data_IF_303521220530
#
_entry.id   IF_303521220530
#
_cell.length_a   1.000
_cell.length_b   1.000
_cell.length_c   1.000
_cell.angle_alpha   90.00
_cell.angle_beta   90.00
_cell.angle_gamma   90.00
#
_symmetry.space_group_name_H-M   'P 1'
#
loop_
_entity.id
_entity.type
_entity.pdbx_description
1 polymer ?
#
# COMPACT_ATOMS: atom_id res chain seq x y z
N UNK A 1 19.71 1.48 19.28
CA UNK A 1 18.95 0.62 17.37
C UNK A 1 17.80 1.14 16.77
N UNK A 2 17.93 1.97 15.70
CA UNK A 2 16.96 3.07 15.37
C UNK A 2 15.75 2.58 14.95
N UNK A 3 14.60 2.51 15.78
CA UNK A 3 13.22 1.96 15.32
C UNK A 3 12.88 2.27 13.94
N UNK A 4 13.29 3.11 13.70
CA UNK A 4 12.87 3.86 11.98
C UNK A 4 12.99 2.53 11.16
N UNK A 5 14.58 2.04 10.55
CA UNK A 5 14.53 1.17 9.90
C UNK A 5 13.84 -0.29 9.91
N UNK A 6 13.37 -0.69 11.11
CA UNK A 6 12.71 -1.98 11.42
C UNK A 6 11.60 -2.13 10.50
N UNK A 7 10.84 -1.14 10.33
CA UNK A 7 9.39 -0.87 9.30
C UNK A 7 9.46 -0.79 8.17
N UNK A 8 10.78 0.02 7.47
CA UNK A 8 11.03 0.37 6.16
C UNK A 8 11.07 -1.04 5.29
N UNK A 9 11.16 -2.25 5.98
CA UNK A 9 11.23 -3.38 4.68
C UNK A 9 9.87 -3.57 4.68
N UNK A 10 8.45 -3.85 5.62
CA UNK A 10 7.51 -4.77 5.24
C UNK A 10 6.71 -3.40 4.88
N UNK A 11 6.86 -2.24 5.06
CA UNK A 11 6.20 -0.93 4.13
C UNK A 11 6.19 -0.99 2.58
N UNK A 12 7.83 -1.32 2.58
CA UNK A 12 8.12 -1.65 1.23
C UNK A 12 7.25 -2.72 0.22
N UNK A 13 7.44 -3.75 0.88
CA UNK A 13 6.39 -4.96 0.31
C UNK A 13 5.31 -4.51 0.15
N UNK A 14 5.06 -4.08 0.91
CA UNK A 14 3.00 -3.74 1.18
C UNK A 14 2.76 -2.80 0.15
N UNK A 15 3.41 -1.81 -0.43
CA UNK A 15 3.40 -0.97 -1.38
C UNK A 15 3.40 -1.50 -2.57
N UNK A 16 4.41 -1.97 -2.91
CA UNK A 16 4.77 -3.42 -3.92
C UNK A 16 3.78 -4.27 -4.41
N UNK A 17 3.27 -4.29 -3.07
CA UNK A 17 2.30 -5.63 -3.69
C UNK A 17 0.62 -5.26 -4.81
N UNK A 18 0.32 -4.16 -4.72
CA UNK A 18 -0.98 -3.90 -6.17
C UNK A 18 -0.17 -3.73 -7.72
N UNK A 19 0.98 -3.68 -7.40
CA UNK A 19 2.00 -3.39 -8.76
C UNK A 19 2.03 -5.29 -9.40
N UNK A 20 3.16 -5.64 -8.38
CA UNK A 20 3.26 -6.98 -8.52
C UNK A 20 1.75 -8.12 -8.92
N UNK A 21 0.51 -7.60 -8.23
CA UNK A 21 -0.57 -8.18 -8.39
C UNK A 21 -0.91 -8.07 -9.95
N UNK A 22 -0.78 -6.88 -10.11
CA UNK A 22 -1.53 -6.56 -11.83
C UNK A 22 -0.19 -7.27 -12.60
N UNK A 23 0.97 -7.63 -12.67
CA UNK A 23 1.82 -8.47 -13.24
C UNK A 23 1.86 -9.61 -12.73
N UNK A 24 0.76 -10.08 -11.95
CA UNK A 24 1.40 -11.87 -11.45
C UNK A 24 1.73 -12.16 -12.60
N UNK A 25 0.62 -12.02 -13.72
CA UNK A 25 0.19 -13.69 -14.78
C UNK A 25 1.45 -13.31 -15.87
N UNK A 26 1.56 -12.61 -15.25
CA UNK A 26 3.37 -12.09 -16.80
C UNK A 26 3.88 -10.75 -15.99
N UNK A 27 5.09 -11.11 -15.49
CA UNK A 27 5.76 -10.20 -14.35
C UNK A 27 7.11 -9.53 -15.23
N UNK A 28 6.69 -8.73 -15.32
CA UNK A 28 8.01 -7.64 -16.00
C UNK A 28 9.08 -7.38 -15.19
N UNK A 29 10.23 -6.97 -16.05
CA UNK A 29 11.81 -7.27 -15.15
C UNK A 29 11.50 -6.40 -13.90
N UNK A 30 10.77 -5.34 -13.65
CA UNK A 30 10.64 -4.76 -12.38
C UNK A 30 10.18 -5.72 -11.07
N UNK A 31 8.79 -6.36 -11.46
CA UNK A 31 8.50 -7.32 -10.66
C UNK A 31 9.62 -8.30 -10.34
N UNK A 32 9.73 -8.95 -10.94
CA UNK A 32 11.29 -9.71 -11.27
C UNK A 32 11.99 -9.85 -9.90
N UNK A 33 12.69 -8.49 -10.24
CA UNK A 33 13.67 -8.14 -9.80
C UNK A 33 13.41 -7.46 -8.06
N UNK A 34 12.08 -6.79 -7.78
CA UNK A 34 11.67 -6.69 -6.67
C UNK A 34 11.54 -8.02 -5.63
N UNK A 35 10.95 -8.60 -6.57
CA UNK A 35 10.87 -10.06 -5.51
C UNK A 35 11.90 -10.77 -5.42
N UNK A 36 13.07 -10.81 -5.99
CA UNK A 36 14.62 -11.30 -5.55
C UNK A 36 15.05 -10.66 -4.81
N UNK A 37 14.89 -9.22 -4.68
CA UNK A 37 15.57 -7.84 -4.04
C UNK A 37 14.75 -8.45 -2.30
N UNK A 38 12.94 -8.71 -2.29
CA UNK A 38 12.55 -9.03 -1.64
C UNK A 38 13.18 -10.23 -0.40
N UNK A 39 12.91 -11.10 -1.36
CA UNK A 39 13.31 -12.61 -1.25
C UNK A 39 15.09 -12.98 -0.27
N UNK A 40 16.02 -11.74 -0.94
CA UNK A 40 16.95 -11.70 -0.15
C UNK A 40 17.36 -11.50 0.80
N UNK A 41 16.23 -9.72 1.27
CA UNK A 41 16.69 -9.02 2.43
C UNK A 41 15.85 -9.82 3.55
N UNK A 42 14.57 -10.81 2.73
CA UNK A 42 13.90 -11.84 3.86
C UNK A 42 14.85 -12.71 4.91
N UNK A 43 15.71 -13.43 3.57
CA UNK A 43 16.72 -14.03 4.19
C UNK A 43 17.73 -13.50 5.40
N UNK A 44 18.45 -12.61 4.50
CA UNK A 44 19.41 -12.02 5.88
C UNK A 44 19.04 -11.35 6.69
N UNK A 45 17.83 -10.70 6.59
CA UNK A 45 17.10 -10.16 8.06
C UNK A 45 16.25 -10.72 9.10
N UNK A 46 15.87 -11.83 8.90
CA UNK A 46 15.18 -12.86 10.06
C UNK A 46 14.63 -14.29 9.43
N UNK A 47 15.12 -15.42 10.28
CA UNK A 47 14.23 -16.57 10.15
C UNK A 47 12.81 -16.81 10.21
N UNK A 48 12.16 -15.24 10.74
CA UNK A 48 10.39 -15.31 10.72
C UNK A 48 10.05 -14.93 9.88
N UNK A 49 10.72 -14.30 8.05
CA UNK A 49 10.53 -14.03 7.38
C UNK A 49 11.07 -15.19 6.02
N UNK A 50 11.44 -16.27 6.41
CA UNK A 50 11.71 -17.70 5.85
C UNK A 50 10.82 -17.65 4.50
N UNK A 51 9.15 -17.95 4.96
CA UNK A 51 8.11 -18.00 4.55
C UNK A 51 7.95 -16.59 3.43
N UNK A 52 7.58 -15.61 3.58
CA UNK A 52 8.10 -14.67 2.45
C UNK A 52 9.23 -14.15 1.98
N UNK A 53 10.21 -14.82 1.95
CA UNK A 53 11.66 -15.16 1.00
C UNK A 53 11.18 -16.48 0.24
N UNK A 54 10.25 -17.18 0.30
CA UNK A 54 10.09 -18.60 -0.15
C UNK A 54 9.21 -17.90 -1.17
N UNK A 55 8.38 -17.45 -0.94
CA UNK A 55 7.06 -16.85 -1.51
C UNK A 55 7.40 -15.74 -3.01
N UNK A 56 8.28 -15.17 -2.64
CA UNK A 56 8.64 -14.16 -3.66
C UNK A 56 9.74 -14.48 -4.63
N UNK A 57 10.77 -15.89 -4.11
CA UNK A 57 11.46 -16.43 -4.63
C UNK A 57 10.51 -17.49 -5.83
N UNK A 58 9.44 -17.77 -5.77
CA UNK A 58 8.18 -18.29 -6.49
C UNK A 58 8.05 -17.65 -7.57
N UNK A 59 7.25 -16.27 -6.66
CA UNK A 59 7.14 -15.45 -8.07
C UNK A 59 8.19 -14.75 -8.97
N UNK A 60 9.32 -14.96 -8.78
CA UNK A 60 10.19 -14.21 -9.67
C UNK A 60 10.27 -14.98 -10.65
N UNK A 61 10.95 -16.68 -10.13
CA UNK A 61 10.85 -17.60 -10.92
C UNK A 61 9.17 -17.84 -11.90
N UNK A 62 8.37 -17.07 -11.95
CA UNK A 62 6.92 -17.80 -12.27
C UNK A 62 7.00 -19.07 -11.78
N UNK A 63 7.12 -19.66 -10.89
CA UNK A 63 6.77 -20.98 -10.33
C UNK A 63 5.93 -21.03 -9.05
N UNK A 64 5.10 -20.22 -8.90
CA UNK A 64 3.89 -20.12 -7.73
C UNK A 64 3.03 -20.55 -8.16
N UNK A 65 2.29 -21.79 -7.89
CA UNK A 65 1.56 -22.69 -9.01
C UNK A 65 -0.17 -22.73 -8.21
N UNK A 66 0.00 -21.09 -7.37
CA UNK A 66 -1.63 -20.57 -7.02
C UNK A 66 -1.91 -19.54 -7.53
N UNK A 67 -3.69 -19.12 -8.08
CA UNK A 67 -4.03 -18.04 -8.54
C UNK A 67 -3.37 -17.10 -7.66
N UNK A 68 -3.17 -15.57 -8.07
CA UNK A 68 -2.86 -14.15 -7.52
C UNK A 68 -3.26 -13.97 -6.37
N UNK A 69 -5.02 -14.42 -6.30
CA UNK A 69 -5.50 -13.77 -4.78
C UNK A 69 -4.64 -14.55 -3.35
N UNK A 70 -3.88 -15.73 -4.28
CA UNK A 70 -3.86 -17.01 -2.82
C UNK A 70 -2.36 -15.74 -2.69
N UNK A 71 -1.51 -15.78 -3.86
CA UNK A 71 -0.06 -15.54 -3.47
C UNK A 71 -0.14 -14.13 -2.68
N UNK A 72 -0.93 -13.04 -3.03
CA UNK A 72 -1.48 -12.06 -2.16
C UNK A 72 -1.70 -12.54 -0.69
N UNK A 73 -2.61 -12.91 -0.87
CA UNK A 73 -2.98 -13.48 0.55
C UNK A 73 -2.04 -14.22 1.68
N UNK A 74 -0.59 -14.85 0.76
CA UNK A 74 0.61 -15.54 1.69
C UNK A 74 1.38 -14.48 1.95
N UNK A 75 1.73 -13.40 1.22
CA UNK A 75 2.46 -12.53 1.54
C UNK A 75 2.25 -11.68 2.35
N UNK A 76 0.95 -10.90 2.52
CA UNK A 76 0.58 -10.69 3.40
C UNK A 76 0.75 -11.03 5.01
N UNK A 77 0.29 -12.52 4.52
CA UNK A 77 -0.22 -13.01 6.05
C UNK A 77 1.36 -13.31 6.51
N UNK A 78 2.63 -13.30 6.21
CA UNK A 78 4.08 -13.46 6.40
C UNK A 78 4.70 -12.35 6.57
N UNK A 79 3.87 -11.21 6.40
CA UNK A 79 4.46 -9.77 7.08
C UNK A 79 3.46 -9.21 8.47
N UNK A 80 2.49 -9.85 7.88
CA UNK A 80 1.68 -10.11 9.91
C UNK A 80 2.42 -10.74 10.66
N UNK A 81 2.29 -11.80 10.36
CA UNK A 81 3.12 -12.98 11.35
C UNK A 81 4.31 -12.43 11.55
N UNK A 82 5.14 -11.88 11.02
CA UNK A 82 6.30 -11.00 11.24
C UNK A 82 6.42 -10.35 12.03
N UNK A 83 5.91 -9.45 11.71
CA UNK A 83 5.46 -7.67 11.90
C UNK A 83 4.49 -6.97 12.61
N UNK A 84 3.32 -7.95 13.16
CA UNK A 84 1.99 -8.21 14.23
C UNK A 84 2.43 -7.01 15.32
N UNK A 85 3.99 -7.43 15.95
CA UNK A 85 3.99 -6.38 17.05
C UNK A 85 4.35 -5.12 17.05
N UNK A 86 4.24 -4.63 15.80
CA UNK A 86 4.92 -3.28 14.99
C UNK A 86 3.75 -2.89 14.17
N UNK A 87 2.39 -3.28 14.26
CA UNK A 87 0.94 -2.73 13.10
C UNK A 87 0.71 -1.87 13.40
N UNK A 88 0.86 -1.10 14.89
CA UNK A 88 -0.13 0.09 16.01
C UNK A 88 1.36 1.33 15.08
N UNK A 89 3.00 0.99 15.25
CA UNK A 89 3.76 1.54 14.93
C UNK A 89 3.22 2.30 13.24
N UNK A 90 3.39 0.71 12.73
CA UNK A 90 2.89 0.87 11.03
C UNK A 90 1.57 1.72 10.53
N UNK A 91 0.68 1.89 11.47
CA UNK A 91 -0.03 2.72 11.77
C UNK A 91 -0.03 3.83 11.60
N UNK A 92 1.13 4.52 12.70
CA UNK A 92 1.75 5.76 12.93
C UNK A 92 2.32 6.65 12.24
N UNK A 93 3.53 5.51 11.09
CA UNK A 93 4.30 6.37 9.78
C UNK A 93 3.51 6.44 9.24
N UNK A 94 2.34 6.09 8.74
CA UNK A 94 1.25 6.64 7.92
C UNK A 94 0.66 8.08 8.49
N UNK A 95 1.39 8.58 8.95
CA UNK A 95 0.72 10.39 9.82
C UNK A 95 2.29 11.19 9.84
N UNK A 96 2.99 10.98 9.03
CA UNK A 96 4.17 11.91 9.34
C UNK A 96 4.05 12.78 7.69
N UNK A 97 3.42 13.78 8.25
CA UNK A 97 2.82 14.97 7.12
C UNK A 97 4.29 15.73 5.91
N UNK A 98 5.18 15.81 6.72
CA UNK A 98 6.59 16.16 6.69
C UNK A 98 7.30 15.32 5.04
N UNK A 99 7.08 14.66 4.88
CA UNK A 99 7.27 13.89 3.74
C UNK A 99 6.59 13.97 2.17
N UNK A 100 7.32 14.15 1.77
CA UNK A 100 6.19 14.82 -0.06
C UNK A 100 5.75 13.19 -0.46
N UNK A 101 6.65 12.47 -0.37
CA UNK A 101 6.03 10.92 -0.68
C UNK A 101 5.24 10.49 -0.05
N UNK A 102 5.24 10.29 1.58
CA UNK A 102 4.75 9.39 2.41
C UNK A 102 3.37 9.34 2.60
N UNK A 103 2.95 11.05 1.64
CA UNK A 103 1.17 11.08 1.84
C UNK A 103 0.18 10.27 1.20
N UNK A 104 0.71 10.38 -0.38
CA UNK A 104 0.10 9.41 -1.59
C UNK A 104 0.63 7.96 -1.46
N UNK A 105 1.89 8.19 -0.96
CA UNK A 105 1.81 6.39 -0.37
C UNK A 105 0.88 5.76 0.60
N UNK A 106 0.86 6.61 1.69
CA UNK A 106 -0.58 6.35 2.78
C UNK A 106 -1.80 6.03 2.24
N UNK A 107 -1.81 7.15 1.64
CA UNK A 107 -3.35 7.06 1.32
C UNK A 107 -3.40 5.39 0.44
N UNK A 108 -2.69 5.13 -0.37
CA UNK A 108 -2.61 3.81 -1.76
C UNK A 108 -2.91 2.64 -1.13
N UNK A 109 -2.29 2.34 0.55
CA UNK A 109 -1.83 1.41 1.21
C UNK A 109 -3.28 1.03 1.96
N UNK A 110 -3.97 2.53 2.03
CA UNK A 110 -5.07 2.32 3.49
C UNK A 110 -5.88 1.91 2.36
N UNK A 111 -6.37 2.28 0.77
CA UNK A 111 -7.37 1.44 0.11
C UNK A 111 -7.84 0.33 -0.05
N UNK A 112 -7.11 -0.50 -0.24
CA UNK A 112 -7.43 -2.13 0.35
C UNK A 112 -8.61 -2.57 1.53
N UNK A 113 -7.79 -1.30 2.26
CA UNK A 113 -8.74 -2.12 3.66
C UNK A 113 -10.04 -1.19 3.92
N UNK A 114 -10.11 0.19 3.26
CA UNK A 114 -11.11 1.36 2.91
C UNK A 114 -12.25 0.34 1.92
N UNK A 115 -11.65 -0.32 1.17
CA UNK A 115 -12.45 -0.97 0.26
C UNK A 115 -13.39 -2.29 0.85
N UNK A 116 -12.77 -2.72 1.23
CA UNK A 116 -13.43 -4.03 2.28
C UNK A 116 -14.65 -2.94 3.32
N UNK A 117 -14.38 -2.14 3.92
CA UNK A 117 -15.35 -1.73 4.64
C UNK A 117 -16.05 -0.75 4.29
N UNK A 118 -16.29 -0.48 2.71
CA UNK A 118 -17.34 0.87 1.48
C UNK A 118 -18.21 0.66 2.29
N UNK A 119 -19.11 -0.25 2.62
CA UNK A 119 -20.62 -0.52 3.00
C UNK A 119 -20.81 -0.06 3.84
N UNK A 120 -19.93 -0.01 5.07
CA UNK A 120 -20.07 0.06 6.49
C UNK A 120 -18.52 0.31 7.27
N UNK A 121 -18.25 2.06 7.20
CA UNK A 121 -17.27 2.28 7.18
C UNK A 121 -16.74 2.03 8.75
N UNK A 122 -16.03 0.69 9.46
CA UNK A 122 -15.57 1.36 10.69
C UNK A 122 -15.09 2.52 11.16
N UNK A 123 -14.68 2.97 12.53
CA UNK A 123 -14.41 4.03 12.86
C UNK A 123 -12.64 4.29 12.32
N UNK A 124 -12.01 2.85 12.35
CA UNK A 124 -10.41 3.69 11.62
C UNK A 124 -10.69 3.30 10.28
N UNK A 125 -11.94 3.54 9.28
CA UNK A 125 -12.03 3.71 8.08
C UNK A 125 -12.30 5.39 7.54
N UNK A 126 -12.93 5.71 8.86
CA UNK A 126 -13.67 7.20 9.07
C UNK A 126 -12.74 8.07 9.35
N UNK A 127 -12.09 7.81 10.43
CA UNK A 127 -10.71 8.56 11.20
C UNK A 127 -9.81 8.76 9.63
N UNK A 128 -9.13 7.25 9.21
CA UNK A 128 -8.73 7.62 7.91
C UNK A 128 -8.86 8.59 6.92
N UNK A 129 -10.05 8.38 6.66
CA UNK A 129 -10.84 9.09 5.85
C UNK A 129 -11.18 10.88 6.01
N UNK A 130 -11.46 11.27 6.99
CA UNK A 130 -11.23 12.71 7.62
C UNK A 130 -10.01 13.26 8.12
N UNK A 131 -8.97 12.28 8.45
CA UNK A 131 -7.42 12.61 8.29
C UNK A 131 -6.87 12.99 6.89
N UNK A 132 -6.95 12.23 6.27
CA UNK A 132 -6.69 11.87 4.26
C UNK A 132 -7.71 13.70 3.95
N UNK A 133 -8.49 13.79 4.02
CA UNK A 133 -9.46 15.11 3.62
C UNK A 133 -8.93 16.25 4.51
N UNK A 134 -8.02 16.06 5.86
CA UNK A 134 -8.00 17.42 5.94
C UNK A 134 -6.45 17.49 5.49
N UNK A 135 -5.54 17.06 5.25
CA UNK A 135 -4.23 16.99 4.93
C UNK A 135 -3.98 16.96 3.66
N UNK A 136 -5.32 16.91 2.63
CA UNK A 136 -5.21 17.27 0.93
C UNK A 136 -5.75 18.38 1.20
N UNK A 137 -6.61 19.06 1.94
CA UNK A 137 -6.80 20.41 2.09
C UNK A 137 -5.47 21.62 2.07
N UNK A 138 -4.70 20.92 3.34
CA UNK A 138 -4.21 22.00 4.11
C UNK A 138 -2.88 21.67 2.69
N UNK A 139 -2.29 20.57 2.03
CA UNK A 139 -1.09 20.31 1.15
C UNK A 139 -1.04 20.92 -0.02
N UNK A 140 -2.01 21.40 -0.85
CA UNK A 140 -2.30 21.53 -2.30
C UNK A 140 -3.73 21.95 -2.56
N UNK A 141 -4.37 22.63 -3.33
CA UNK A 141 -5.63 22.83 -4.11
C UNK A 141 -5.38 22.06 -5.41
N UNK A 142 -4.50 21.58 -5.77
CA UNK A 142 -4.52 19.90 -6.46
C UNK A 142 -5.00 18.53 -6.07
N UNK A 143 -4.84 18.68 -4.59
CA UNK A 143 -5.67 17.46 -4.00
C UNK A 143 -7.53 17.93 -3.54
N UNK A 144 -7.79 18.95 -3.77
CA UNK A 144 -8.82 19.55 -3.58
C UNK A 144 -10.50 18.45 -3.71
N UNK A 145 -10.17 17.56 -5.50
CA UNK A 145 -10.96 16.68 -5.50
C UNK A 145 -10.49 15.58 -4.76
N UNK A 146 -9.56 14.90 -4.38
CA UNK A 146 -9.48 13.77 -3.16
C UNK A 146 -9.69 14.32 -1.65
N UNK A 147 -9.37 15.45 -1.36
CA UNK A 147 -10.04 15.99 -0.06
C UNK A 147 -11.39 15.51 -0.48
N UNK A 148 -12.29 15.76 -0.99
CA UNK A 148 -13.89 16.16 -1.13
C UNK A 148 -14.42 14.73 -1.30
N UNK A 149 -13.83 13.85 -1.98
CA UNK A 149 -13.74 11.97 -2.42
C UNK A 149 -13.90 11.03 -0.83
N UNK A 150 -12.74 11.74 0.04
CA UNK A 150 -12.49 10.93 1.14
C UNK A 150 -13.52 11.93 2.15
N UNK A 151 -13.80 13.21 2.11
CA UNK A 151 -14.80 13.62 3.18
C UNK A 151 -16.46 12.67 2.71
N UNK A 152 -16.57 12.27 1.45
CA UNK A 152 -18.02 11.79 0.93
C UNK A 152 -17.53 10.30 1.45
N UNK A 153 -16.78 9.51 1.72
CA UNK A 153 -16.44 8.49 2.25
C UNK A 153 -16.87 8.54 3.61
N UNK A 154 -16.30 9.19 4.70
CA UNK A 154 -16.06 9.50 6.02
C UNK A 154 -17.59 9.73 6.38
N UNK A 155 -18.14 10.42 5.98
CA UNK A 155 -19.93 10.84 5.62
C UNK A 155 -20.55 9.59 5.43
N UNK A 156 -20.52 8.32 4.57
CA UNK A 156 -21.08 7.90 4.13
C UNK A 156 -22.06 8.21 2.20
N UNK A 157 -21.93 9.27 1.98
CA UNK A 157 -22.72 9.75 1.32
C UNK A 157 -22.09 10.16 -0.11
N UNK A 158 -21.12 8.97 -0.37
CA UNK A 158 -20.55 8.86 -1.92
C UNK A 158 -21.74 8.12 -2.28
N UNK A 159 -22.26 8.88 -3.83
CA UNK A 159 -23.62 8.42 -4.19
C UNK A 159 -22.98 6.84 -5.31
N UNK A 160 -22.01 6.50 -5.17
CA UNK A 160 -21.77 5.47 -6.55
C UNK A 160 -20.32 4.34 -5.58
N UNK A 161 -20.72 2.98 -6.35
CA UNK A 161 -20.17 1.95 -5.92
C UNK A 161 -18.75 1.90 -5.69
N UNK A 162 -18.44 1.33 -4.87
CA UNK A 162 -17.13 1.08 -3.97
C UNK A 162 -15.85 0.90 -5.53
N UNK A 163 -16.07 0.42 -6.35
CA UNK A 163 -15.02 0.20 -7.23
C UNK A 163 -14.78 1.78 -8.22
N UNK A 164 -15.81 2.59 -8.41
CA UNK A 164 -16.01 3.68 -8.79
C UNK A 164 -15.58 5.16 -7.56
N UNK A 165 -15.32 4.74 -6.65
CA UNK A 165 -14.81 5.39 -5.48
C UNK A 165 -13.30 5.44 -5.71
N UNK A 166 -13.00 3.99 -5.55
CA UNK A 166 -11.56 3.18 -5.84
C UNK A 166 -10.82 4.32 -6.86
N UNK A 167 -11.36 4.23 -8.05
CA UNK A 167 -10.84 4.60 -9.36
C UNK A 167 -10.97 6.33 -8.96
N UNK A 168 -12.11 6.79 -8.54
CA UNK A 168 -11.62 8.24 -8.08
C UNK A 168 -10.34 8.70 -7.12
N UNK A 169 -10.23 8.15 -6.16
CA UNK A 169 -9.02 8.32 -5.30
C UNK A 169 -7.61 7.95 -6.33
N UNK A 170 -7.49 7.36 -6.99
CA UNK A 170 -6.46 6.60 -7.62
C UNK A 170 -5.95 7.71 -8.45
N UNK A 171 -7.23 7.72 -9.38
CA UNK A 171 -7.25 9.09 -10.10
C UNK A 171 -6.71 10.78 -9.72
N UNK A 172 -7.30 10.77 -8.53
CA UNK A 172 -6.99 12.34 -8.57
C UNK A 172 -5.74 12.04 -7.80
N UNK A 173 -5.23 11.07 -6.83
CA UNK A 173 -3.58 11.10 -6.85
C UNK A 173 -2.70 10.81 -7.50
N UNK A 174 -3.03 10.36 -8.87
CA UNK A 174 -2.23 9.93 -10.45
C UNK A 174 -2.27 11.88 -10.04
N UNK A 175 -3.32 12.29 -10.48
CA UNK A 175 -3.35 13.52 -10.89
C UNK A 175 -2.41 14.82 -10.14
N UNK A 176 -2.58 14.66 -9.26
CA UNK A 176 -1.83 15.36 -8.39
C UNK A 176 -0.54 15.42 -8.07
N UNK A 177 0.40 13.97 -8.06
CA UNK A 177 1.07 13.38 -8.27
C UNK A 177 2.00 12.87 -9.41
N UNK A 178 1.22 13.27 -10.39
CA UNK A 178 2.19 12.57 -11.51
C UNK A 178 3.37 13.03 -12.11
N UNK A 179 4.10 14.25 -11.98
CA UNK A 179 5.35 14.47 -11.59
C UNK A 179 6.21 13.71 -10.87
N UNK A 180 5.54 12.59 -9.58
CA UNK A 180 6.42 12.20 -9.12
C UNK A 180 6.01 10.41 -9.00
N UNK A 181 5.15 10.13 -10.14
CA UNK A 181 4.75 8.88 -10.71
C UNK A 181 6.12 7.52 -10.80
N UNK A 182 6.90 8.26 -11.56
CA UNK A 182 8.29 7.85 -12.21
C UNK A 182 9.03 7.60 -10.93
N UNK A 183 9.16 8.45 -10.07
CA UNK A 183 9.63 8.01 -9.09
C UNK A 183 9.02 7.56 -7.63
N UNK A 184 7.81 7.61 -7.66
CA UNK A 184 7.04 6.57 -7.04
C UNK A 184 6.84 5.37 -7.21
N UNK A 185 6.75 5.17 -8.85
CA UNK A 185 7.18 3.70 -9.57
C UNK A 185 9.02 3.24 -9.05
N UNK A 186 9.98 4.64 -9.11
CA UNK A 186 11.08 4.18 -8.71
C UNK A 186 11.96 3.91 -7.79
N UNK A 187 11.18 4.16 -6.67
CA UNK A 187 11.27 3.88 -4.90
C UNK A 187 10.28 2.89 -4.68
N UNK A 188 9.28 2.60 -6.02
CA UNK A 188 9.03 1.27 -6.13
C UNK A 188 9.78 0.21 -6.90
N UNK A 189 11.20 0.55 -7.22
CA UNK A 189 11.50 -0.50 -7.56
C UNK A 189 12.87 -0.56 -6.84
#
# INVERSE_FOLDING_TARGET
VDPTQSLAFPMNVVALLPYMLLHYEDANQLCILSAENIAQVSTEKSKKLENLATVMTLYSRRTFSKESFQWTKCVVKYLYDSYSHLSLNMLAFLVDPTQSLAFPMNVVALLPYMLLHYEDANQLCILSAENIAQVSTEKSKKLENLATVMTLYSRRTFSKESFQWTKCVVKYLYDSYSHLSLNMLAFLV
#
